data_IF_524347973480
#
_entry.id   IF_524347973480
#
_cell.length_a   1.000
_cell.length_b   1.000
_cell.length_c   1.000
_cell.angle_alpha   90.00
_cell.angle_beta   90.00
_cell.angle_gamma   90.00
#
_symmetry.space_group_name_H-M   'P 1'
#
loop_
_entity.id
_entity.type
_entity.pdbx_description
1 polymer ?
#
# COMPACT_ATOMS: atom_id res chain seq x y z
N UNK A 1 -2.97 -11.07 20.54
CA UNK A 1 -2.88 -10.12 20.64
C UNK A 1 -4.30 -8.87 21.48
N UNK A 2 -5.29 -10.19 21.75
CA UNK A 2 -6.54 -9.45 22.63
C UNK A 2 -6.71 -10.74 23.15
N UNK A 3 -7.46 -10.84 23.86
CA UNK A 3 -8.43 -12.47 25.11
C UNK A 3 -10.14 -11.97 25.42
N UNK A 4 -11.20 -12.85 24.44
CA UNK A 4 -12.34 -12.79 24.35
C UNK A 4 -12.97 -13.42 25.17
N UNK A 5 -12.41 -14.47 26.07
CA UNK A 5 -13.33 -15.13 26.92
C UNK A 5 -12.00 -15.69 27.77
N UNK A 6 -12.09 -15.57 29.01
CA UNK A 6 -11.45 -15.98 30.13
C UNK A 6 -11.94 -16.69 31.43
N UNK A 7 -11.38 -17.87 31.86
CA UNK A 7 -12.01 -18.94 32.83
C UNK A 7 -13.48 -18.50 32.29
N UNK A 8 -13.68 -19.34 31.40
CA UNK A 8 -15.01 -19.43 30.62
C UNK A 8 -15.85 -18.79 30.58
N UNK A 9 -15.65 -17.30 30.70
CA UNK A 9 -16.45 -15.93 30.87
C UNK A 9 -16.29 -15.13 29.49
N UNK A 10 -17.57 -14.61 29.13
CA UNK A 10 -16.64 -13.74 27.40
C UNK A 10 -16.24 -12.19 28.07
N UNK A 11 -15.23 -11.82 28.22
CA UNK A 11 -14.46 -10.61 28.64
C UNK A 11 -14.52 -9.50 26.85
N UNK A 12 -15.38 -9.58 26.20
CA UNK A 12 -15.28 -8.67 25.26
C UNK A 12 -16.00 -7.49 25.12
N UNK A 13 -16.54 -6.91 26.25
CA UNK A 13 -17.60 -5.91 26.81
C UNK A 13 -16.84 -5.27 28.08
N UNK A 14 -15.30 -5.65 28.40
CA UNK A 14 -14.74 -5.16 29.01
C UNK A 14 -13.90 -4.15 28.46
N UNK A 15 -13.39 -3.08 29.43
CA UNK A 15 -12.64 -2.06 28.38
C UNK A 15 -11.28 -2.95 27.70
N UNK A 16 -10.67 -2.67 26.89
CA UNK A 16 -8.93 -3.32 26.45
C UNK A 16 -8.04 -3.22 27.44
N UNK A 17 -7.92 -2.28 28.38
CA UNK A 17 -6.90 -2.18 29.54
C UNK A 17 -7.21 -3.40 30.25
N UNK A 18 -8.68 -3.61 30.67
CA UNK A 18 -8.45 -4.91 31.60
C UNK A 18 -8.08 -5.84 30.71
N UNK A 19 -8.76 -6.35 29.25
CA UNK A 19 -8.50 -7.68 28.52
C UNK A 19 -6.84 -7.86 28.45
N UNK A 20 -5.82 -6.69 28.40
CA UNK A 20 -4.99 -6.84 28.25
C UNK A 20 -4.03 -7.44 29.71
N UNK A 21 -4.58 -7.23 31.08
CA UNK A 21 -4.58 -7.60 32.47
C UNK A 21 -4.36 -8.99 32.08
N UNK A 22 -5.56 -9.69 31.58
CA UNK A 22 -6.18 -10.88 31.48
C UNK A 22 -5.63 -11.83 30.54
N UNK A 23 -5.35 -11.38 29.71
CA UNK A 23 -4.17 -11.74 28.48
C UNK A 23 -2.88 -11.92 29.34
N UNK A 24 -2.58 -11.01 29.62
CA UNK A 24 -1.14 -11.17 30.74
C UNK A 24 -0.74 -12.62 32.02
N UNK A 25 -2.46 -12.28 32.36
CA UNK A 25 -2.73 -13.48 32.98
C UNK A 25 -2.55 -14.91 32.86
N UNK A 26 -3.18 -15.04 31.31
CA UNK A 26 -3.53 -16.20 30.53
C UNK A 26 -2.34 -16.60 29.58
N UNK A 27 -1.09 -15.61 29.42
CA UNK A 27 0.00 -15.74 28.62
C UNK A 27 1.59 -16.01 29.66
N UNK A 28 1.81 -16.64 30.18
CA UNK A 28 2.71 -16.31 30.96
C UNK A 28 4.05 -16.22 30.54
N UNK A 29 4.36 -17.25 29.51
CA UNK A 29 5.08 -17.33 29.28
C UNK A 29 4.88 -17.56 27.53
N UNK A 30 5.79 -16.77 26.52
CA UNK A 30 5.78 -17.02 24.53
C UNK A 30 6.65 -18.17 24.31
N UNK A 31 6.58 -18.40 23.44
CA UNK A 31 7.02 -19.95 23.02
C UNK A 31 7.04 -19.23 21.67
N UNK A 32 7.90 -20.52 20.33
CA UNK A 32 8.45 -20.27 19.35
C UNK A 32 7.15 -20.42 18.36
N UNK A 33 6.31 -20.76 18.92
CA UNK A 33 4.79 -20.84 18.34
C UNK A 33 3.68 -19.94 18.58
N UNK A 34 4.11 -19.25 19.38
CA UNK A 34 2.60 -18.17 19.60
C UNK A 34 3.69 -16.93 20.64
N UNK A 35 3.30 -15.44 20.52
CA UNK A 35 3.93 -14.56 21.47
C UNK A 35 2.76 -13.43 21.42
N UNK A 36 2.69 -12.58 22.57
CA UNK A 36 2.03 -11.57 22.85
C UNK A 36 2.04 -10.59 21.87
N UNK A 37 1.47 -9.54 21.56
CA UNK A 37 1.85 -8.47 20.11
C UNK A 37 2.12 -7.68 21.45
N UNK A 38 3.44 -7.01 21.13
CA UNK A 38 4.08 -5.86 21.51
C UNK A 38 3.18 -4.47 21.86
N UNK A 39 3.15 -3.65 22.55
CA UNK A 39 2.05 -2.46 22.60
C UNK A 39 3.19 -1.37 23.53
N UNK A 40 2.61 0.03 23.36
CA UNK A 40 3.58 1.04 24.21
C UNK A 40 2.03 2.15 24.19
N UNK A 41 2.21 2.49 25.33
CA UNK A 41 1.05 3.48 25.84
C UNK A 41 1.25 5.11 25.53
N UNK A 42 0.61 5.96 25.64
CA UNK A 42 0.60 7.06 25.16
C UNK A 42 1.52 7.75 24.00
N UNK A 43 2.37 6.57 23.55
CA UNK A 43 3.69 7.44 23.08
C UNK A 43 3.61 6.53 21.28
N UNK A 44 2.36 6.42 20.62
CA UNK A 44 1.94 6.39 19.86
C UNK A 44 3.02 7.35 18.43
N UNK A 45 3.21 8.39 18.83
CA UNK A 45 3.98 8.95 17.23
C UNK A 45 5.47 8.31 17.35
N UNK A 46 6.20 8.03 18.44
CA UNK A 46 7.24 7.57 18.74
C UNK A 46 7.42 6.51 18.37
N UNK A 47 6.21 5.56 18.59
CA UNK A 47 6.31 3.89 18.07
C UNK A 47 6.00 3.80 16.79
N UNK A 48 5.10 4.40 16.12
CA UNK A 48 4.92 4.98 14.42
C UNK A 48 6.40 4.77 13.42
N UNK A 49 7.01 6.08 14.10
CA UNK A 49 8.36 6.01 13.72
C UNK A 49 9.31 5.24 13.98
N UNK A 50 9.01 4.20 14.69
CA UNK A 50 10.05 3.01 15.17
C UNK A 50 9.76 2.05 14.00
N UNK A 51 8.86 1.77 14.04
CA UNK A 51 8.24 0.74 13.10
C UNK A 51 8.23 1.39 11.59
N UNK A 52 7.88 2.64 11.23
CA UNK A 52 8.48 2.91 9.84
C UNK A 52 10.16 3.12 9.85
N UNK A 53 11.41 3.17 11.21
CA UNK A 53 12.15 2.77 10.42
C UNK A 53 13.04 1.49 10.39
N UNK A 54 11.79 0.35 11.34
CA UNK A 54 12.79 -0.95 10.91
C UNK A 54 11.66 -1.71 9.68
N UNK A 55 11.01 -0.67 8.51
CA UNK A 55 10.26 -1.21 7.61
C UNK A 55 9.35 -1.83 7.98
N UNK A 56 8.51 -1.79 8.87
CA UNK A 56 7.01 -2.61 9.54
C UNK A 56 5.99 -2.01 8.59
N UNK A 57 4.80 -2.79 8.39
CA UNK A 57 3.83 -2.80 7.81
C UNK A 57 3.01 -1.38 9.08
N UNK A 58 3.56 -1.37 9.65
CA UNK A 58 2.70 -0.05 10.70
C UNK A 58 2.24 -0.37 11.95
N UNK A 59 1.44 0.22 12.61
CA UNK A 59 0.95 -0.08 14.05
C UNK A 59 -0.35 0.35 14.11
N UNK A 60 -1.21 -0.24 14.99
CA UNK A 60 -2.03 -0.13 15.05
C UNK A 60 -2.74 0.78 16.69
N UNK A 61 -3.44 2.12 16.32
CA UNK A 61 -3.61 2.70 17.50
C UNK A 61 -5.14 2.23 18.20
N UNK A 62 -5.28 1.95 19.49
CA UNK A 62 -6.21 1.50 20.15
C UNK A 62 -7.11 2.15 21.28
N UNK A 63 -7.99 2.59 21.49
CA UNK A 63 -8.38 3.51 22.56
C UNK A 63 -8.51 2.64 23.81
N UNK A 64 -7.91 3.23 24.61
CA UNK A 64 -7.70 2.55 26.18
C UNK A 64 -8.94 1.89 26.69
N UNK A 65 -10.18 2.85 26.43
CA UNK A 65 -11.63 2.09 27.10
C UNK A 65 -12.22 1.42 25.76
N UNK A 66 -11.83 1.21 24.57
CA UNK A 66 -12.24 0.39 23.66
C UNK A 66 -13.05 -1.16 24.16
N UNK A 67 -13.68 -1.49 23.98
CA UNK A 67 -14.74 -2.65 23.94
C UNK A 67 -14.71 -4.04 22.57
N UNK A 68 -14.72 -4.98 22.43
CA UNK A 68 -14.40 -5.68 21.03
C UNK A 68 -15.97 -6.31 21.09
N UNK A 69 -16.16 -5.28 19.43
CA UNK A 69 -17.46 -6.02 19.02
C UNK A 69 -17.00 -6.88 17.90
N UNK A 70 -17.68 -8.24 18.05
CA UNK A 70 -17.67 -9.11 16.81
C UNK A 70 -18.63 -8.43 15.49
N UNK A 71 -17.92 -8.73 14.49
CA UNK A 71 -18.37 -8.22 12.97
C UNK A 71 -18.34 -6.70 12.86
N UNK A 72 -17.68 -6.03 14.03
CA UNK A 72 -18.15 -4.46 13.42
C UNK A 72 -17.00 -3.80 13.47
N UNK A 73 -17.13 -2.78 12.46
CA UNK A 73 -15.62 -1.88 12.44
C UNK A 73 -15.98 -0.41 12.97
N UNK A 74 -14.98 -0.50 14.26
CA UNK A 74 -15.31 1.14 14.84
C UNK A 74 -14.12 1.85 14.50
N UNK A 75 -14.03 3.38 15.33
CA UNK A 75 -13.15 3.97 15.04
C UNK A 75 -11.96 4.05 16.25
N UNK A 76 -12.49 2.99 16.97
CA UNK A 76 -11.51 3.00 18.26
C UNK A 76 -10.56 2.35 18.13
N UNK A 77 -10.24 1.50 17.15
CA UNK A 77 -8.99 0.82 16.26
C UNK A 77 -8.52 1.35 15.07
N UNK A 78 -7.31 2.00 14.90
CA UNK A 78 -7.28 3.07 13.72
C UNK A 78 -5.97 2.09 13.23
N UNK A 79 -5.72 1.89 12.38
CA UNK A 79 -4.37 1.71 11.48
C UNK A 79 -3.92 2.72 11.37
N UNK A 80 -2.76 2.75 11.77
CA UNK A 80 -1.60 3.55 11.13
C UNK A 80 -0.35 3.13 9.87
N UNK A 81 -0.50 3.05 9.27
CA UNK A 81 -0.38 2.38 7.60
C UNK A 81 1.45 2.59 7.75
N UNK A 82 2.35 2.31 7.34
CA UNK A 82 3.36 3.06 7.28
C UNK A 82 3.69 2.93 5.34
N UNK A 83 3.13 3.73 4.93
CA UNK A 83 2.94 4.11 3.27
C UNK A 83 4.27 4.49 2.58
N UNK A 84 4.42 3.99 1.67
CA UNK A 84 5.72 4.64 0.41
C UNK A 84 4.62 5.24 -0.45
N UNK A 85 5.26 6.48 -1.14
CA UNK A 85 5.03 7.14 -2.08
C UNK A 85 5.92 7.48 -3.14
N UNK A 86 5.68 6.74 -4.34
CA UNK A 86 6.45 7.10 -5.33
C UNK A 86 6.10 6.99 -6.61
N UNK A 87 6.42 7.74 -7.86
CA UNK A 87 6.54 8.64 -9.11
C UNK A 87 6.47 7.04 -9.92
N UNK A 88 5.73 6.74 -11.27
CA UNK A 88 5.55 5.84 -12.13
C UNK A 88 5.03 6.66 -13.51
N UNK A 89 5.39 5.96 -14.36
CA UNK A 89 5.11 6.13 -15.73
C UNK A 89 4.20 5.07 -15.64
N UNK A 90 2.87 6.13 -16.30
CA UNK A 90 1.64 5.67 -17.18
C UNK A 90 1.98 4.89 -18.09
N UNK A 91 1.34 3.15 -18.57
CA UNK A 91 2.33 2.87 -19.54
C UNK A 91 1.24 2.26 -20.37
N UNK A 92 -0.37 1.99 -19.85
CA UNK A 92 -1.48 1.79 -20.17
C UNK A 92 -2.61 1.54 -19.45
N UNK A 93 -3.36 1.15 -19.98
CA UNK A 93 -4.85 0.56 -19.09
C UNK A 93 -5.71 -0.67 -19.44
N UNK A 94 -6.04 -1.09 -18.19
CA UNK A 94 -6.68 -2.33 -18.38
C UNK A 94 -7.93 -2.27 -18.28
N UNK A 95 -8.67 -2.18 -18.98
CA UNK A 95 -10.42 -2.07 -18.61
C UNK A 95 -11.19 -3.02 -18.02
N UNK A 96 -12.00 -2.52 -16.38
CA UNK A 96 -12.25 -3.79 -15.77
C UNK A 96 -13.65 -3.64 -16.08
N UNK A 97 -14.60 -4.16 -15.31
CA UNK A 97 -16.28 -3.79 -14.88
C UNK A 97 -16.15 -2.98 -13.80
N UNK A 98 -17.75 -2.15 -13.61
CA UNK A 98 -18.18 -1.39 -12.41
C UNK A 98 -17.20 0.35 -13.21
N UNK A 99 -17.16 0.67 -13.73
CA UNK A 99 -16.48 1.52 -14.22
C UNK A 99 -14.89 2.18 -13.33
N UNK A 100 -14.34 1.05 -13.71
CA UNK A 100 -13.14 0.78 -13.28
C UNK A 100 -11.82 0.58 -14.18
N UNK A 101 -10.36 1.40 -13.94
CA UNK A 101 -9.73 0.66 -15.11
C UNK A 101 -8.88 0.29 -13.81
N UNK A 102 -7.44 -0.43 -14.50
CA UNK A 102 -6.32 -0.63 -13.86
C UNK A 102 -5.14 -0.71 -14.78
N UNK A 103 -4.41 1.21 -14.38
CA UNK A 103 -3.30 1.64 -15.32
C UNK A 103 -2.13 0.60 -14.76
N UNK A 104 -1.51 0.45 -15.95
CA UNK A 104 -0.20 -0.11 -16.36
C UNK A 104 1.17 0.50 -15.97
N UNK A 105 1.84 0.64 -14.63
CA UNK A 105 2.41 1.46 -14.80
C UNK A 105 3.88 1.01 -14.97
N UNK A 106 4.92 2.12 -15.18
CA UNK A 106 6.53 1.50 -15.52
C UNK A 106 7.07 2.22 -14.33
N UNK A 107 9.01 2.44 -14.24
CA UNK A 107 9.50 2.78 -14.01
C UNK A 107 10.92 2.48 -14.99
N UNK A 108 11.85 3.40 -15.32
CA UNK A 108 13.08 2.88 -15.57
C UNK A 108 13.98 2.75 -14.92
N UNK A 109 14.66 1.51 -15.29
CA UNK A 109 15.76 1.36 -14.64
C UNK A 109 16.96 0.57 -15.98
N UNK A 110 18.10 1.11 -15.65
CA UNK A 110 19.15 1.12 -16.76
C UNK A 110 18.96 1.43 -18.44
N UNK A 111 17.94 2.87 -18.09
CA UNK A 111 17.60 3.15 -19.40
C UNK A 111 16.67 2.71 -19.87
N UNK A 112 16.38 1.59 -19.72
CA UNK A 112 14.68 0.86 -19.65
C UNK A 112 13.53 0.48 -19.42
N UNK A 113 12.58 0.69 -20.17
CA UNK A 113 11.26 1.30 -19.03
C UNK A 113 11.18 -0.38 -18.99
N UNK A 114 10.73 -0.85 -17.47
CA UNK A 114 10.16 -1.85 -16.58
C UNK A 114 8.97 -1.66 -16.14
N UNK A 115 8.56 -2.84 -16.34
CA UNK A 115 6.58 -3.03 -15.74
C UNK A 115 6.84 -3.22 -14.64
N UNK A 116 6.05 -2.50 -13.45
CA UNK A 116 5.63 -1.69 -12.06
C UNK A 116 4.86 -2.46 -11.59
N UNK A 117 3.75 -3.22 -12.16
CA UNK A 117 2.77 -3.37 -11.69
C UNK A 117 1.33 -2.77 -11.93
N UNK A 118 0.07 -2.81 -11.43
CA UNK A 118 -0.87 -2.23 -11.82
C UNK A 118 -1.37 -1.44 -10.29
N UNK A 119 -2.10 0.14 -10.78
CA UNK A 119 -3.10 0.69 -9.84
C UNK A 119 -4.25 0.43 -10.36
N UNK A 120 -5.60 0.41 -9.43
CA UNK A 120 -6.95 0.70 -10.13
C UNK A 120 -7.38 2.70 -9.91
N UNK A 121 -7.78 2.62 -11.26
CA UNK A 121 -8.60 4.27 -11.29
C UNK A 121 -9.87 4.06 -11.50
N UNK A 122 -10.79 4.89 -11.37
CA UNK A 122 -12.30 5.13 -11.42
C UNK A 122 -12.52 5.31 -13.13
N UNK A 123 -12.78 5.54 -13.92
CA UNK A 123 -13.16 6.02 -15.26
C UNK A 123 -13.90 7.35 -15.64
N UNK A 124 -14.69 7.66 -14.70
CA UNK A 124 -15.53 9.17 -14.72
C UNK A 124 -14.82 10.26 -14.49
N UNK A 125 -13.53 10.12 -13.81
CA UNK A 125 -12.80 11.33 -13.33
C UNK A 125 -11.88 11.84 -14.55
N UNK A 126 -11.21 12.93 -14.44
CA UNK A 126 -10.40 13.69 -15.27
C UNK A 126 -9.10 13.06 -15.37
N UNK A 127 -8.56 12.66 -14.17
CA UNK A 127 -7.03 11.70 -14.69
C UNK A 127 -7.19 10.47 -15.71
N UNK A 128 -8.70 10.02 -15.78
CA UNK A 128 -8.58 9.15 -16.25
C UNK A 128 -9.03 9.58 -17.99
N UNK A 129 -9.68 10.61 -18.43
CA UNK A 129 -9.69 11.25 -19.38
C UNK A 129 -8.78 11.89 -20.24
N UNK A 130 -7.53 12.88 -19.29
CA UNK A 130 -6.27 12.58 -19.62
C UNK A 130 -5.28 11.49 -20.23
N UNK A 131 -5.53 10.72 -19.50
CA UNK A 131 -4.79 9.36 -19.45
C UNK A 131 -5.28 8.72 -21.75
N UNK A 132 -7.14 8.69 -21.38
CA UNK A 132 -7.57 8.24 -22.65
C UNK A 132 -6.60 9.29 -23.70
N UNK A 133 -6.51 10.38 -23.61
CA UNK A 133 -6.03 11.49 -24.58
C UNK A 133 -5.12 11.29 -25.25
N UNK A 134 -3.81 10.45 -24.45
CA UNK A 134 -2.46 10.13 -24.95
C UNK A 134 -2.87 9.07 -25.98
N UNK A 135 -1.96 9.40 -27.47
CA UNK A 135 -1.53 8.65 -28.19
C UNK A 135 -1.33 7.01 -27.89
N UNK A 136 -2.49 6.20 -28.83
CA UNK A 136 -2.12 4.49 -28.31
C UNK A 136 -1.08 3.77 -29.38
N UNK A 137 -0.61 2.39 -28.49
CA UNK A 137 0.74 2.24 -29.19
C UNK A 137 -0.11 0.75 -29.18
N UNK A 138 0.91 0.11 -30.43
CA UNK A 138 0.34 -1.24 -30.81
C UNK A 138 1.17 -2.44 -30.35
N UNK A 139 2.52 -1.75 -29.49
CA UNK A 139 3.04 -2.36 -28.56
C UNK A 139 3.39 -1.99 -27.10
N UNK A 140 3.85 -2.92 -26.30
CA UNK A 140 3.85 -2.35 -24.65
C UNK A 140 5.06 -1.79 -24.82
N UNK A 141 5.50 -0.63 -24.10
CA UNK A 141 6.76 -0.33 -24.12
C UNK A 141 7.59 -0.57 -22.94
N UNK A 142 7.32 -1.48 -23.07
CA UNK A 142 8.42 -3.14 -21.77
C UNK A 142 8.76 -4.04 -22.53
N UNK A 143 10.63 -3.89 -22.44
CA UNK A 143 10.78 -5.28 -22.98
C UNK A 143 10.79 -6.50 -22.84
N UNK A 144 10.08 -6.88 -21.95
CA UNK A 144 9.01 -8.40 -21.36
C UNK A 144 7.60 -8.13 -20.72
N UNK A 145 7.02 -8.11 -21.75
CA UNK A 145 5.63 -8.55 -21.37
C UNK A 145 5.32 -9.34 -20.63
N UNK A 146 4.25 -8.89 -19.65
CA UNK A 146 3.30 -9.58 -18.40
C UNK A 146 2.16 -10.30 -18.65
N UNK A 147 1.89 -11.47 -18.73
CA UNK A 147 0.86 -11.96 -19.54
C UNK A 147 -0.33 -11.41 -18.44
N UNK A 148 -0.20 -10.42 -17.21
CA UNK A 148 -1.14 -9.82 -16.65
C UNK A 148 -1.63 -8.60 -17.40
N UNK A 149 -0.62 -8.40 -18.37
CA UNK A 149 -1.25 -7.71 -19.68
C UNK A 149 -1.90 -8.15 -21.12
N UNK A 150 -2.17 -8.95 -21.06
CA UNK A 150 -2.58 -9.08 -22.45
C UNK A 150 -4.25 -8.36 -22.69
N UNK A 151 -4.94 -7.59 -21.93
CA UNK A 151 -6.02 -6.99 -22.61
C UNK A 151 -5.35 -5.13 -22.30
N UNK A 152 -4.80 -5.12 -22.25
CA UNK A 152 -4.20 -3.65 -21.97
C UNK A 152 -4.13 -3.15 -23.48
N UNK A 153 -4.54 -2.06 -23.02
CA UNK A 153 -4.86 -0.61 -24.59
C UNK A 153 -3.22 0.29 -23.54
N UNK A 154 -2.28 0.17 -24.89
CA UNK A 154 -0.99 0.69 -24.62
C UNK A 154 -0.87 1.92 -25.11
N UNK A 155 -0.16 3.08 -24.40
CA UNK A 155 -0.38 4.30 -24.48
C UNK A 155 1.10 4.98 -24.61
N UNK A 156 1.25 5.83 -25.12
CA UNK A 156 2.78 6.69 -25.45
C UNK A 156 2.84 6.90 -23.74
N UNK A 157 4.61 6.56 -23.20
CA UNK A 157 4.62 6.71 -21.75
C UNK A 157 5.14 8.06 -21.54
N UNK A 158 3.81 9.24 -21.66
CA UNK A 158 3.99 10.40 -21.56
C UNK A 158 3.87 11.42 -20.26
N UNK A 159 2.37 10.41 -19.24
CA UNK A 159 2.43 10.56 -18.30
C UNK A 159 3.29 9.95 -17.17
N UNK A 160 3.02 10.69 -15.63
CA UNK A 160 3.52 10.48 -14.62
C UNK A 160 2.53 10.55 -13.84
N UNK A 161 2.07 9.62 -12.68
CA UNK A 161 1.62 9.46 -11.23
C UNK A 161 2.42 9.28 -10.51
N UNK A 162 1.60 9.57 -9.54
CA UNK A 162 2.33 9.48 -7.88
C UNK A 162 1.27 8.07 -7.38
N UNK A 163 1.51 6.63 -6.88
CA UNK A 163 0.78 6.22 -6.08
C UNK A 163 1.43 5.54 -4.94
N UNK A 164 0.65 5.24 -4.07
CA UNK A 164 1.05 5.20 -2.69
C UNK A 164 0.64 3.57 -2.37
N UNK A 165 1.61 3.14 -2.00
CA UNK A 165 1.07 1.78 -1.70
C UNK A 165 2.07 1.36 0.09
N UNK A 166 2.14 0.16 0.07
CA UNK A 166 2.95 -0.62 1.57
C UNK A 166 4.25 -1.00 1.17
N UNK A 167 4.38 -2.18 0.47
CA UNK A 167 5.50 -2.50 0.10
C UNK A 167 5.86 -2.94 -0.88
N UNK A 168 7.11 -2.77 -1.72
CA UNK A 168 7.30 -3.38 -2.90
C UNK A 168 7.41 -5.14 -2.98
N UNK A 169 6.78 -5.92 -3.77
CA UNK A 169 6.57 -7.51 -4.15
C UNK A 169 8.04 -7.97 -4.14
N UNK A 170 8.78 -9.10 -4.43
CA UNK A 170 9.71 -9.60 -4.80
C UNK A 170 9.76 -9.22 -6.03
N UNK A 171 9.20 -9.18 -6.85
CA UNK A 171 8.62 -9.16 -8.37
C UNK A 171 8.53 -7.82 -8.91
N UNK A 172 9.16 -6.54 -7.86
CA UNK A 172 8.87 -5.40 -8.12
C UNK A 172 7.64 -4.62 -7.80
N UNK A 173 6.58 -4.84 -7.74
CA UNK A 173 5.01 -4.95 -7.96
C UNK A 173 5.01 -4.07 -6.90
N UNK A 174 3.53 -3.80 -6.67
CA UNK A 174 3.44 -2.79 -5.19
C UNK A 174 1.97 -3.84 -4.16
N UNK A 175 2.12 -3.68 -3.29
CA UNK A 175 0.96 -4.26 -2.34
C UNK A 175 0.34 -3.04 -1.67
N UNK A 176 -0.95 -3.24 -1.89
CA UNK A 176 -2.04 -2.57 -2.05
C UNK A 176 -2.13 -1.11 -2.81
N UNK A 177 -1.49 -1.12 -4.26
CA UNK A 177 -1.24 -0.06 -4.46
C UNK A 177 -2.47 1.25 -4.38
N UNK A 178 -2.88 2.60 -4.24
CA UNK A 178 -3.53 3.38 -4.31
C UNK A 178 -3.51 4.73 -5.19
N UNK A 179 -4.03 5.04 -6.34
CA UNK A 179 -3.35 6.42 -7.49
C UNK A 179 -4.03 7.56 -6.49
N UNK A 180 -2.94 8.65 -6.28
CA UNK A 180 -2.97 9.35 -5.91
C UNK A 180 -3.11 10.85 -6.73
N UNK A 181 -2.94 10.57 -8.23
CA UNK A 181 -3.06 11.92 -8.93
C UNK A 181 -2.03 11.93 -10.46
N UNK A 182 -2.03 12.29 -11.29
CA UNK A 182 -1.23 12.64 -12.40
C UNK A 182 0.02 14.07 -12.12
N UNK A 183 1.16 13.38 -12.37
CA UNK A 183 1.84 14.72 -11.90
C UNK A 183 2.42 15.11 -12.85
N UNK A 184 2.12 16.79 -13.21
CA UNK A 184 2.39 17.67 -14.24
C UNK A 184 4.24 18.57 -14.29
N UNK A 185 4.79 18.67 -12.91
CA UNK A 185 5.76 18.84 -12.84
C UNK A 185 7.32 17.95 -12.43
N UNK A 186 6.52 16.58 -13.47
CA UNK A 186 8.17 15.39 -13.55
C UNK A 186 7.64 15.28 -15.12
N UNK A 187 8.70 14.98 -15.77
CA UNK A 187 9.00 13.79 -16.43
C UNK A 187 8.75 12.24 -16.39
N UNK A 188 8.59 11.28 -17.50
CA UNK A 188 8.54 9.89 -17.28
C UNK A 188 10.19 9.57 -17.06
N UNK A 189 11.14 9.94 -17.52
CA UNK A 189 12.62 9.67 -17.19
C UNK A 189 13.26 9.75 -16.11
N UNK A 190 12.37 10.65 -15.11
CA UNK A 190 12.85 10.88 -14.05
C UNK A 190 12.20 9.98 -12.91
N UNK A 191 11.34 9.26 -13.46
CA UNK A 191 10.68 7.83 -12.86
C UNK A 191 11.67 6.70 -12.90
N UNK A 192 12.78 6.76 -11.93
CA UNK A 192 13.65 5.89 -11.90
C UNK A 192 13.53 5.17 -11.00
N UNK A 193 14.31 3.65 -10.78
CA UNK A 193 13.78 2.69 -9.44
C UNK A 193 15.09 3.17 -8.47
N UNK A 194 14.77 3.33 -7.12
CA UNK A 194 15.49 3.72 -6.27
C UNK A 194 16.62 3.00 -6.35
N UNK A 195 17.66 3.76 -6.27
CA UNK A 195 19.19 3.18 -6.52
C UNK A 195 20.07 3.93 -7.64
N UNK A 196 19.35 4.52 -8.94
CA UNK A 196 20.04 4.74 -9.39
C UNK A 196 20.01 6.71 -9.73
N UNK A 197 21.16 7.53 -9.19
CA UNK A 197 21.18 8.58 -9.44
C UNK A 197 21.81 9.00 -10.57
N UNK A 198 20.60 9.74 -11.81
CA UNK A 198 21.79 10.05 -12.38
C UNK A 198 22.27 11.03 -12.46
N UNK A 199 23.14 11.28 -11.95
CA UNK A 199 23.73 12.94 -12.72
C UNK A 199 23.66 13.14 -14.08
N UNK A 200 22.96 14.15 -13.73
CA UNK A 200 22.55 15.31 -14.78
C UNK A 200 23.60 16.03 -15.19
N UNK A 201 24.96 15.67 -16.36
CA UNK A 201 25.68 16.32 -16.43
C UNK A 201 24.57 17.75 -17.11
N UNK A 202 25.20 19.05 -16.49
CA UNK A 202 24.85 20.20 -17.45
C UNK A 202 25.62 20.71 -18.73
#
# INVERSE_FOLDING_TARGET
FDILYFEDHSVNLLPMTERKKLLDQAVISESARFAKSRYIEEKGIAFYNLAEQRDLEGIVAKRKDSLYYFDKRTKDWIKCKNLKDEDFVVCGYIPKENHMTSLVLGQYENGSLVCRGHVTLGVGGENFRRIKAIPVRNSPPFAVPSEKNENAVWIAPLLVCTVKYMEKTEHGGMRQPVFKGLRNDKTPEECMTNGEVVAFVK
#
